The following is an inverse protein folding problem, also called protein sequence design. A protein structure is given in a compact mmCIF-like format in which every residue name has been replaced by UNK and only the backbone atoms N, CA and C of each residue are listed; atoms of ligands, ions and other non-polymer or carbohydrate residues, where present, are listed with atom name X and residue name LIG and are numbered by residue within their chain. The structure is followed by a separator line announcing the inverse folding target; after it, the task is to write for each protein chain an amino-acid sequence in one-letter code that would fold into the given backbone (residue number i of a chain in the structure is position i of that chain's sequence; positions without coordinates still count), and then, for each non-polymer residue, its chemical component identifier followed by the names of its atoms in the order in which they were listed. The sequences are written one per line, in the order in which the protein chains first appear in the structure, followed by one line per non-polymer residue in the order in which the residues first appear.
data_IF_785345007329
#
_entry.id   IF_785345007329
#
_cell.length_a   1.000
_cell.length_b   1.000
_cell.length_c   1.000
_cell.angle_alpha   90.00
_cell.angle_beta   90.00
_cell.angle_gamma   90.00
#
_symmetry.space_group_name_H-M   'P 1'
#
loop_
_entity.id
_entity.type
_entity.pdbx_description
1 polymer ?
#
# COMPACT_ATOMS: atom_id res chain seq x y z
N UNK A 1 18.57 -16.35 13.34
CA UNK A 1 17.46 -16.62 13.54
C UNK A 1 16.34 -17.11 12.15
N UNK A 2 15.65 -18.01 12.40
CA UNK A 2 14.55 -18.43 11.28
C UNK A 2 13.54 -17.32 10.88
N UNK A 3 13.78 -16.50 10.09
CA UNK A 3 12.61 -15.92 9.54
C UNK A 3 10.74 -16.59 9.83
N UNK A 4 10.25 -16.02 10.71
CA UNK A 4 8.77 -16.43 10.23
C UNK A 4 8.08 -16.33 8.97
N UNK A 5 7.11 -17.21 8.97
CA UNK A 5 6.66 -17.79 7.81
C UNK A 5 5.48 -16.77 7.46
N UNK A 6 4.92 -15.86 8.49
CA UNK A 6 3.75 -14.68 8.01
C UNK A 6 4.73 -13.86 9.25
N UNK A 7 3.95 -12.22 8.82
CA UNK A 7 4.32 -10.66 9.44
C UNK A 7 2.93 -10.57 9.67
N UNK A 8 2.82 -9.40 10.15
CA UNK A 8 1.55 -8.32 10.66
C UNK A 8 1.82 -7.07 9.58
N UNK A 9 0.58 -6.59 8.83
CA UNK A 9 0.81 -5.23 8.17
C UNK A 9 -0.50 -5.20 7.91
N UNK A 10 -0.86 -3.89 7.43
CA UNK A 10 -1.97 -3.07 6.72
C UNK A 10 -1.77 -3.51 5.19
N UNK A 11 -3.30 -3.86 4.73
CA UNK A 11 -3.20 -3.75 3.23
C UNK A 11 -4.17 -3.38 2.63
N UNK A 12 -4.31 -2.79 1.19
CA UNK A 12 -5.24 -2.23 0.70
C UNK A 12 -6.11 -2.84 0.03
N UNK A 13 -7.33 -2.67 -0.09
CA UNK A 13 -8.20 -4.00 -0.81
C UNK A 13 -9.10 -3.71 -2.04
N UNK A 14 -8.96 -2.33 -1.88
CA UNK A 14 -9.44 -1.59 -3.16
C UNK A 14 -9.48 0.26 -2.96
N UNK A 15 -10.08 0.48 -4.09
CA UNK A 15 -10.16 1.90 -4.25
C UNK A 15 -11.31 2.69 -2.84
N UNK A 16 -11.39 3.31 -2.18
CA UNK A 16 -12.38 4.05 -1.39
C UNK A 16 -11.89 4.60 -0.34
N UNK A 17 -13.10 4.63 0.97
CA UNK A 17 -12.44 5.31 1.93
C UNK A 17 -11.82 4.38 3.10
N UNK A 18 -11.16 4.80 4.24
CA UNK A 18 -10.10 4.12 4.97
C UNK A 18 -10.64 2.73 5.49
N UNK A 19 -12.20 1.90 5.09
CA UNK A 19 -12.35 1.04 5.40
C UNK A 19 -11.82 0.07 4.30
N UNK A 20 -10.76 0.89 3.37
CA UNK A 20 -10.16 -0.44 2.44
C UNK A 20 -8.88 -0.68 2.85
N UNK A 21 -8.20 -0.21 4.22
CA UNK A 21 -6.96 -0.55 4.96
C UNK A 21 -7.59 -1.46 5.90
N UNK A 22 -6.90 -2.77 5.48
CA UNK A 22 -7.52 -3.62 6.61
C UNK A 22 -6.24 -4.50 7.34
N UNK A 23 -6.14 -4.33 8.41
CA UNK A 23 -5.22 -5.50 9.19
C UNK A 23 -4.70 -6.60 9.22
N UNK A 24 -3.69 -7.28 9.24
CA UNK A 24 -3.66 -8.73 8.82
C UNK A 24 -2.23 -9.23 9.50
N UNK A 25 -2.81 -10.26 10.34
CA UNK A 25 -1.14 -10.91 10.89
C UNK A 25 -0.79 -12.23 10.10
N UNK A 26 -0.99 -12.27 8.77
CA UNK A 26 -1.18 -13.49 8.52
C UNK A 26 -0.55 -13.17 7.01
N UNK A 27 0.42 -12.19 6.65
CA UNK A 27 0.96 -11.67 5.06
C UNK A 27 2.24 -13.06 5.38
N UNK A 28 2.46 -13.58 4.25
CA UNK A 28 3.45 -14.17 3.57
C UNK A 28 4.89 -13.45 4.10
N UNK A 29 5.79 -13.47 4.38
CA UNK A 29 7.39 -12.85 4.64
C UNK A 29 7.94 -12.89 3.15
N UNK A 30 7.85 -11.70 2.54
CA UNK A 30 8.74 -11.84 1.40
C UNK A 30 9.61 -12.56 1.42
N UNK A 31 10.37 -13.42 -0.07
CA UNK A 31 11.79 -13.63 0.07
C UNK A 31 12.43 -12.80 -0.59
N UNK A 32 13.60 -12.26 -0.39
CA UNK A 32 13.95 -11.29 -1.70
C UNK A 32 14.84 -11.98 -2.43
N UNK A 33 14.70 -11.52 -4.07
CA UNK A 33 15.42 -12.00 -5.08
C UNK A 33 16.35 -11.74 -5.11
N UNK A 34 17.48 -11.93 -6.02
CA UNK A 34 19.11 -11.23 -6.21
C UNK A 34 19.32 -10.05 -6.26
N UNK A 35 19.73 -9.59 -5.35
CA UNK A 35 20.03 -7.92 -5.27
C UNK A 35 19.16 -7.35 -4.25
N UNK A 36 18.80 -7.96 -4.04
CA UNK A 36 16.81 -7.39 -2.69
C UNK A 36 17.77 -7.78 -1.34
N UNK A 37 17.23 -7.01 -0.24
CA UNK A 37 17.19 -7.36 1.07
C UNK A 37 15.99 -7.54 1.48
N UNK A 38 15.96 -8.18 2.79
CA UNK A 38 14.29 -7.78 3.66
C UNK A 38 15.20 -7.16 4.83
N UNK A 39 13.80 -6.00 4.73
CA UNK A 39 13.90 -5.65 5.85
C UNK A 39 12.55 -5.72 6.69
N UNK A 40 13.02 -5.83 8.52
CA UNK A 40 11.92 -5.76 9.31
C UNK A 40 11.98 -4.36 9.70
N UNK A 41 10.80 -3.88 9.15
CA UNK A 41 10.15 -2.49 9.37
C UNK A 41 9.49 -1.99 10.66
N UNK A 42 10.87 -1.42 10.82
CA UNK A 42 10.46 -0.86 12.69
C UNK A 42 9.47 0.32 12.73
N UNK A 43 9.82 1.67 11.70
CA UNK A 43 8.36 2.09 11.73
C UNK A 43 8.56 2.88 10.06
N UNK A 44 6.98 3.20 9.45
CA UNK A 44 6.68 3.58 8.04
C UNK A 44 5.98 5.35 8.44
N UNK A 45 6.83 6.09 7.42
CA UNK A 45 5.90 7.61 7.06
C UNK A 45 4.57 7.16 6.53
N UNK A 46 3.69 8.17 6.91
CA UNK A 46 2.24 8.51 6.28
C UNK A 46 2.38 9.51 5.63
N UNK A 47 2.16 9.68 4.80
CA UNK A 47 2.12 10.70 3.22
C UNK A 47 0.84 10.97 2.77
N UNK A 48 0.60 12.10 1.89
CA UNK A 48 -0.55 12.28 1.37
C UNK A 48 -0.79 11.13 0.19
N UNK A 49 0.43 10.81 -0.39
CA UNK A 49 0.29 9.72 -1.38
C UNK A 49 -0.10 8.53 -1.04
N UNK A 50 -0.79 8.33 0.25
CA UNK A 50 -1.18 6.96 0.63
C UNK A 50 -2.71 7.21 0.53
N UNK A 51 -2.76 8.75 0.93
CA UNK A 51 -4.57 8.74 0.98
C UNK A 51 -4.75 8.90 -0.78
N UNK A 52 -4.14 9.49 -1.56
CA UNK A 52 -4.06 9.90 -2.95
C UNK A 52 -4.39 8.29 -3.73
N UNK A 53 -3.51 7.45 -3.29
CA UNK A 53 -3.80 6.14 -4.24
C UNK A 53 -4.51 5.13 -3.54
N UNK A 54 -5.02 5.24 -2.45
CA UNK A 54 -6.24 4.34 -1.73
C UNK A 54 -7.49 4.92 -2.05
N UNK A 55 -7.44 6.42 -2.54
CA UNK A 55 -8.99 7.18 -3.27
C UNK A 55 -8.82 7.32 -4.85
N UNK A 56 -7.84 6.63 -5.14
CA UNK A 56 -7.55 6.17 -6.74
C UNK A 56 -7.52 7.68 -7.46
N UNK A 57 -7.23 8.45 -6.90
CA UNK A 57 -6.79 10.28 -7.52
C UNK A 57 -6.03 10.04 -8.49
N UNK A 58 -5.19 9.04 -8.54
CA UNK A 58 -4.09 9.22 -10.25
C UNK A 58 -5.31 8.47 -10.86
N UNK A 59 -5.83 8.17 -10.98
CA UNK A 59 -6.86 7.61 -12.21
C UNK A 59 -7.00 9.01 -13.12
N UNK A 60 -7.34 9.00 -14.50
CA UNK A 60 -6.92 10.36 -15.47
C UNK A 60 -7.95 11.07 -15.82
N UNK A 61 -9.47 10.60 -14.60
CA UNK A 61 -10.65 11.20 -15.07
C UNK A 61 -10.89 12.10 -13.95
N UNK A 62 -9.66 11.87 -12.81
CA UNK A 62 -9.69 13.03 -11.60
C UNK A 62 -9.13 13.98 -11.77
N UNK A 63 -9.94 15.43 -12.07
CA UNK A 63 -9.44 17.26 -11.52
C UNK A 63 -9.42 17.76 -10.35
N UNK A 64 -10.24 16.97 -9.99
CA UNK A 64 -10.68 17.53 -8.27
C UNK A 64 -9.66 17.61 -7.05
N UNK A 65 -9.55 18.24 -6.35
CA UNK A 65 -8.46 18.08 -5.09
C UNK A 65 -8.49 16.92 -4.47
N UNK A 66 -7.62 16.09 -3.84
CA UNK A 66 -7.88 15.23 -2.92
C UNK A 66 -8.68 15.47 -1.90
N UNK A 67 -8.86 16.90 -1.39
CA UNK A 67 -10.21 16.71 -0.12
C UNK A 67 -11.23 16.78 -1.06
N UNK A 68 -11.54 16.77 -1.83
CA UNK A 68 -12.65 15.74 -2.62
C UNK A 68 -12.84 14.89 -2.94
N UNK A 69 -14.35 14.65 -2.35
CA UNK A 69 -14.70 12.66 -2.43
C UNK A 69 -14.65 12.66 -3.50
N UNK A 70 -14.18 10.92 -4.23
CA UNK A 70 -13.71 10.97 -5.04
C UNK A 70 -15.19 9.56 -5.01
N UNK A 71 -15.98 10.03 -6.12
CA UNK A 71 -17.18 9.05 -5.86
C UNK A 71 -17.04 7.84 -7.62
N UNK A 72 -17.82 6.95 -7.37
CA UNK A 72 -17.85 6.17 -8.51
C UNK A 72 -16.37 5.24 -8.47
N UNK A 73 -16.69 3.74 -9.41
CA UNK A 73 -15.69 3.11 -9.51
C UNK A 73 -14.18 3.21 -10.39
N UNK A 74 -13.56 3.09 -9.96
CA UNK A 74 -12.00 3.69 -10.11
C UNK A 74 -11.15 2.27 -10.78
N UNK A 75 -10.86 2.45 -12.02
CA UNK A 75 -10.01 1.31 -12.63
C UNK A 75 -8.87 1.75 -12.88
N UNK A 76 -8.33 2.60 -13.12
CA UNK A 76 -6.64 2.73 -13.23
C UNK A 76 -6.45 3.20 -11.79
N UNK A 77 -6.61 4.45 -10.93
CA UNK A 77 -6.59 4.34 -9.61
C UNK A 77 -4.82 5.49 -9.24
N UNK A 78 -4.24 4.59 -10.24
CA UNK A 78 -2.41 4.55 -9.60
C UNK A 78 -2.11 5.42 -10.81
N UNK A 79 -0.57 6.02 -10.23
CA UNK A 79 0.00 6.86 -10.93
C UNK A 79 0.41 5.99 -12.26
N UNK A 80 0.60 4.96 -12.17
CA UNK A 80 1.24 4.26 -13.69
C UNK A 80 0.18 3.35 -14.41
N UNK A 81 -1.55 3.39 -13.59
CA UNK A 81 -2.51 2.87 -14.32
C UNK A 81 -2.95 2.18 -13.04
N UNK A 82 -3.81 0.78 -13.72
CA UNK A 82 -4.12 -0.15 -12.62
C UNK A 82 -3.54 -0.72 -11.20
N UNK A 83 -3.71 -0.68 -10.13
CA UNK A 83 -3.75 -0.95 -9.23
C UNK A 83 -3.64 -2.46 -9.20
N UNK A 84 -3.18 -3.73 -8.65
CA UNK A 84 -3.66 -5.00 -7.97
C UNK A 84 -3.74 -5.03 -6.46
N UNK A 85 -5.07 -5.00 -5.86
CA UNK A 85 -5.43 -5.79 -4.51
C UNK A 85 -5.57 -7.15 -4.10
N UNK A 86 -5.57 -7.37 -2.90
CA UNK A 86 -4.79 -6.47 -1.85
C UNK A 86 -3.61 -6.54 -1.44
N UNK A 87 -2.81 -5.37 -1.77
CA UNK A 87 -1.41 -5.02 -1.69
C UNK A 87 -1.19 -4.19 -0.06
N UNK A 88 -0.20 -4.33 0.09
CA UNK A 88 0.56 -3.51 0.93
C UNK A 88 0.83 -1.96 0.56
N UNK A 89 0.80 -1.05 0.69
CA UNK A 89 1.30 0.83 0.24
C UNK A 89 2.67 0.36 0.53
N UNK A 90 3.18 1.01 -0.63
CA UNK A 90 5.05 1.39 -0.76
C UNK A 90 5.38 2.33 0.23
N UNK A 91 5.91 2.12 1.13
CA UNK A 91 6.13 3.33 2.91
C UNK A 91 7.66 3.81 2.55
N UNK A 92 7.83 5.24 2.85
CA UNK A 92 9.17 5.41 3.25
C UNK A 92 9.29 5.03 4.78
N UNK A 93 10.26 4.25 5.09
CA UNK A 93 10.36 2.95 6.34
C UNK A 93 11.54 3.24 6.44
N UNK A 94 11.87 2.69 7.61
CA UNK A 94 13.28 2.50 8.62
C UNK A 94 13.05 0.88 9.05
N UNK A 95 14.17 0.30 8.97
CA UNK A 95 14.03 -0.76 10.00
C UNK A 95 15.66 -1.50 9.97
N UNK A 96 15.63 -3.07 10.13
CA UNK A 96 17.13 -3.41 10.16
C UNK A 96 16.97 -4.68 8.99
N UNK A 97 17.82 -4.58 8.40
CA UNK A 97 18.08 -5.63 7.17
C UNK A 97 18.25 -7.06 8.54
N UNK A 98 17.30 -8.17 7.40
CA UNK A 98 16.94 -9.35 8.66
C UNK A 98 17.42 -10.66 8.08
#
# INVERSE_FOLDING_TARGET
MSLPDTMSGVRLTGHGGPEKLVWSDTIAVPRPGPGEVLIRVRAAGVNNTDINTRIGWYAKEITGATADAIEGDIEAGGWSGALDFPRIQGADLCGTVA
#
